data_IF_117330981895
#
_entry.id   IF_117330981895
#
_cell.length_a   1.000
_cell.length_b   1.000
_cell.length_c   1.000
_cell.angle_alpha   90.00
_cell.angle_beta   90.00
_cell.angle_gamma   90.00
#
_symmetry.space_group_name_H-M   'P 1'
#
loop_
_entity.id
_entity.type
_entity.pdbx_description
1 polymer ?
#
# COMPACT_ATOMS: atom_id res chain seq x y z
N UNK A 1 -25.24 30.98 -2.35
CA UNK A 1 -23.77 30.77 -2.58
C UNK A 1 -22.52 30.59 -1.50
N UNK A 2 -22.87 29.60 -0.57
CA UNK A 2 -22.04 29.42 0.35
C UNK A 2 -20.92 28.51 -0.04
N UNK A 3 -20.34 28.64 -1.03
CA UNK A 3 -19.00 27.34 -1.48
C UNK A 3 -17.80 28.13 -0.43
N UNK A 4 -17.17 27.67 0.28
CA UNK A 4 -16.61 28.15 0.88
C UNK A 4 -15.82 27.46 2.37
N UNK A 5 -16.77 26.20 2.88
CA UNK A 5 -15.88 25.45 3.65
C UNK A 5 -14.61 24.87 2.78
N UNK A 6 -13.70 25.27 3.54
CA UNK A 6 -12.23 25.12 3.20
C UNK A 6 -12.14 23.45 2.70
N UNK A 7 -11.76 22.89 1.49
CA UNK A 7 -11.02 21.30 1.58
C UNK A 7 -9.80 21.32 1.83
N UNK A 8 -10.17 20.78 3.30
CA UNK A 8 -9.08 20.41 4.41
C UNK A 8 -7.84 19.49 3.57
N UNK A 9 -8.25 19.23 2.47
CA UNK A 9 -7.46 18.30 1.34
C UNK A 9 -6.82 19.29 0.45
N UNK A 10 -5.93 19.91 0.62
CA UNK A 10 -4.78 20.49 0.03
C UNK A 10 -3.98 19.47 -0.09
N UNK A 11 -3.88 18.85 -1.42
CA UNK A 11 -2.68 17.74 -1.39
C UNK A 11 -1.20 18.41 -1.08
N UNK A 12 -1.12 19.72 -1.13
CA UNK A 12 0.02 20.08 -0.77
C UNK A 12 0.41 20.86 0.55
N UNK A 13 -0.53 20.52 1.53
CA UNK A 13 -0.52 21.03 2.47
C UNK A 13 -0.21 19.28 3.68
N UNK A 14 -0.73 18.72 2.94
CA UNK A 14 -0.87 17.41 3.73
C UNK A 14 0.59 16.56 3.47
N UNK A 15 0.99 16.96 1.96
CA UNK A 15 2.53 16.66 1.88
C UNK A 15 3.46 17.18 2.68
N UNK A 16 3.55 18.25 2.63
CA UNK A 16 3.85 19.72 3.29
C UNK A 16 4.06 18.55 5.00
N UNK A 17 2.91 18.72 5.46
CA UNK A 17 3.00 17.78 6.98
C UNK A 17 3.68 16.30 6.85
N UNK A 18 3.50 15.68 6.14
CA UNK A 18 4.13 14.37 6.19
C UNK A 18 5.44 14.49 5.65
N UNK A 19 6.01 15.30 4.90
CA UNK A 19 7.34 16.02 5.03
C UNK A 19 8.16 16.41 6.34
N UNK A 20 7.18 17.07 6.85
CA UNK A 20 8.36 17.99 8.44
C UNK A 20 7.87 17.28 9.79
N UNK A 21 6.77 15.74 9.31
CA UNK A 21 6.78 14.68 10.44
C UNK A 21 7.90 14.12 10.03
N UNK A 22 8.27 13.42 8.77
CA UNK A 22 9.35 12.77 8.68
C UNK A 22 10.76 13.34 8.69
N UNK A 23 11.22 14.26 8.66
CA UNK A 23 12.01 15.54 8.78
C UNK A 23 12.18 15.95 10.44
N UNK A 24 11.16 15.55 11.37
CA UNK A 24 11.45 16.05 12.51
C UNK A 24 12.02 14.92 13.42
N UNK A 25 13.23 14.62 13.66
CA UNK A 25 13.85 14.09 14.97
C UNK A 25 13.32 13.93 16.45
N UNK A 26 11.97 14.71 16.61
CA UNK A 26 11.29 14.17 17.74
C UNK A 26 10.14 13.70 17.78
N UNK A 27 9.73 13.43 16.48
CA UNK A 27 8.48 12.40 16.29
C UNK A 27 8.51 11.45 16.45
N UNK A 28 8.15 10.26 17.26
CA UNK A 28 8.87 9.14 16.87
C UNK A 28 7.27 8.61 16.23
N UNK A 29 5.85 8.63 16.36
CA UNK A 29 5.00 8.28 15.64
C UNK A 29 4.03 9.06 15.44
N UNK A 30 3.04 8.80 14.18
CA UNK A 30 2.24 10.11 13.41
C UNK A 30 0.89 8.86 13.36
N UNK A 31 -0.24 9.08 13.91
CA UNK A 31 -1.64 8.23 13.55
C UNK A 31 -1.19 7.64 13.54
N UNK A 32 -0.70 6.75 14.54
CA UNK A 32 -0.30 5.57 14.36
C UNK A 32 0.78 4.99 13.54
N UNK A 33 1.50 5.47 12.77
CA UNK A 33 2.81 4.96 11.77
C UNK A 33 4.08 5.16 13.06
N UNK A 34 5.16 4.46 12.86
CA UNK A 34 6.25 4.54 13.32
C UNK A 34 7.16 4.91 12.66
N UNK A 35 6.79 6.71 12.88
CA UNK A 35 7.87 7.46 12.03
C UNK A 35 9.51 7.17 12.74
N UNK A 36 9.97 6.44 13.56
CA UNK A 36 11.52 6.46 14.28
C UNK A 36 11.70 5.72 13.51
N UNK A 37 11.13 4.13 13.31
CA UNK A 37 11.23 2.78 12.66
C UNK A 37 11.83 2.51 10.74
N UNK A 38 10.79 3.75 10.65
CA UNK A 38 11.33 3.78 9.40
C UNK A 38 12.01 4.67 8.75
N UNK A 39 12.88 5.56 9.54
CA UNK A 39 13.51 6.61 9.07
C UNK A 39 14.95 5.29 9.39
N UNK A 40 14.80 4.49 10.15
CA UNK A 40 15.34 3.73 10.49
C UNK A 40 15.76 2.74 9.57
N UNK A 41 14.63 2.36 7.92
CA UNK A 41 15.32 1.51 7.60
C UNK A 41 13.98 0.61 7.29
N UNK A 42 12.84 0.29 7.54
CA UNK A 42 11.93 -0.64 7.87
C UNK A 42 11.27 -1.37 6.71
N UNK A 43 12.00 -2.45 6.91
CA UNK A 43 11.68 -3.63 5.55
C UNK A 43 10.41 -4.26 5.48
N UNK A 44 9.36 -4.69 6.27
CA UNK A 44 7.93 -4.41 6.63
C UNK A 44 7.19 -3.46 7.45
N UNK A 45 5.76 -2.71 7.42
CA UNK A 45 4.92 -2.34 7.84
C UNK A 45 4.01 -2.61 8.32
N UNK A 46 3.45 -2.77 8.93
CA UNK A 46 2.03 -3.52 9.34
C UNK A 46 1.13 -2.24 10.00
N UNK A 47 0.33 -2.26 9.15
CA UNK A 47 -0.84 -1.19 9.65
C UNK A 47 -2.10 -1.09 9.37
N UNK A 48 -2.68 -2.73 9.76
CA UNK A 48 -4.00 -3.27 9.34
C UNK A 48 -4.55 -2.59 10.67
N UNK A 49 -5.69 -2.14 10.50
CA UNK A 49 -7.26 -2.14 11.32
C UNK A 49 -6.72 -0.83 12.34
N UNK A 50 -6.34 0.38 11.74
CA UNK A 50 -5.79 1.27 12.27
C UNK A 50 -6.43 2.52 12.10
N UNK A 51 -7.63 2.47 11.11
CA UNK A 51 -8.67 3.76 11.22
C UNK A 51 -7.85 5.00 10.57
N UNK A 52 -7.18 5.05 9.49
CA UNK A 52 -5.88 5.38 8.85
C UNK A 52 -6.98 6.59 7.77
N UNK A 53 -7.79 5.91 6.89
CA UNK A 53 -8.79 6.90 6.29
C UNK A 53 -7.61 7.93 4.82
N UNK A 54 -8.04 8.63 4.48
CA UNK A 54 -7.51 9.20 3.18
C UNK A 54 -5.91 9.91 3.80
N UNK A 55 -6.51 10.93 5.23
CA UNK A 55 -5.00 11.26 5.57
C UNK A 55 -3.88 10.59 6.03
N UNK A 56 -4.00 9.42 7.20
CA UNK A 56 -3.01 8.37 6.95
C UNK A 56 -2.33 7.63 5.43
N UNK A 57 -3.21 7.84 4.76
CA UNK A 57 -2.94 7.39 3.05
C UNK A 57 -1.91 8.25 2.49
N UNK A 58 -2.00 9.54 2.98
CA UNK A 58 -1.02 10.41 2.18
C UNK A 58 0.68 10.37 2.86
N UNK A 59 0.49 10.12 3.93
CA UNK A 59 1.33 10.38 5.41
C UNK A 59 2.24 8.71 4.92
N UNK A 60 1.29 7.93 4.47
CA UNK A 60 1.95 6.22 3.76
C UNK A 60 2.78 6.71 2.15
N UNK A 61 2.04 7.25 1.88
CA UNK A 61 2.60 7.25 0.21
C UNK A 61 3.93 8.01 0.69
N UNK A 62 3.69 9.46 1.24
CA UNK A 62 5.33 10.06 1.33
C UNK A 62 6.26 9.38 1.87
N UNK A 63 5.90 8.50 2.76
CA UNK A 63 6.88 7.50 3.50
C UNK A 63 7.63 6.33 2.41
N UNK A 64 6.23 5.76 1.69
CA UNK A 64 6.95 4.81 0.47
C UNK A 64 7.77 5.47 -0.56
N UNK A 65 7.75 6.77 -0.76
CA UNK A 65 8.60 7.82 -1.41
C UNK A 65 9.83 8.47 -1.18
N UNK A 66 9.85 8.08 0.20
CA UNK A 66 11.28 8.63 1.18
C UNK A 66 12.39 7.49 1.62
N UNK A 67 11.24 5.91 1.08
CA UNK A 67 11.68 4.80 1.71
C UNK A 67 12.87 4.09 0.79
N UNK A 68 13.68 3.69 1.18
CA UNK A 68 14.47 2.95 -0.23
C UNK A 68 14.74 1.56 0.39
N UNK A 69 13.81 0.83 1.70
CA UNK A 69 13.59 -0.56 2.43
C UNK A 69 12.89 -1.13 2.35
N UNK A 70 11.57 -0.56 2.23
CA UNK A 70 9.98 -0.87 2.24
C UNK A 70 10.04 -1.81 1.19
N UNK A 71 9.40 -3.16 1.84
CA UNK A 71 9.42 -4.27 0.83
C UNK A 71 8.04 -4.25 1.09
N UNK A 72 7.42 -4.64 2.22
CA UNK A 72 6.08 -5.16 2.29
C UNK A 72 5.37 -4.10 3.41
N UNK A 73 4.39 -4.14 2.68
CA UNK A 73 2.79 -3.00 3.55
C UNK A 73 1.73 -3.31 3.61
N UNK A 74 1.13 -3.76 4.69
CA UNK A 74 0.10 -3.90 5.16
C UNK A 74 -1.23 -2.77 5.71
N UNK A 75 -2.38 -2.80 4.78
CA UNK A 75 -2.99 -1.62 5.22
C UNK A 75 -4.18 -1.98 5.54
N UNK A 76 -4.63 -3.40 5.58
CA UNK A 76 -5.91 -3.97 5.67
C UNK A 76 -7.29 -3.13 6.37
N UNK A 77 -8.37 -3.17 6.40
CA UNK A 77 -9.64 -2.48 7.07
C UNK A 77 -9.09 -1.05 7.50
N UNK A 78 -8.77 -0.31 6.75
CA UNK A 78 -8.15 1.27 7.58
C UNK A 78 -9.39 2.36 6.59
N UNK A 79 -10.06 1.78 5.94
CA UNK A 79 -11.49 2.68 5.60
C UNK A 79 -10.74 3.45 4.41
N UNK A 80 -9.40 3.48 3.17
CA UNK A 80 -8.71 4.02 2.25
C UNK A 80 -10.06 5.09 1.44
N UNK A 81 -10.89 3.33 1.08
CA UNK A 81 -11.45 4.26 -0.17
C UNK A 81 -10.72 4.08 -1.42
N UNK A 82 -11.66 4.94 -2.56
CA UNK A 82 -10.90 5.01 -3.69
C UNK A 82 -9.87 6.26 -3.56
N UNK A 83 -10.11 7.27 -2.88
CA UNK A 83 -8.64 8.06 -2.95
C UNK A 83 -7.47 8.13 -2.27
N UNK A 84 -7.94 7.35 -1.28
CA UNK A 84 -6.80 6.42 -0.13
C UNK A 84 -5.67 5.38 -1.43
N UNK A 85 -6.65 4.56 -1.69
CA UNK A 85 -6.32 3.42 -2.52
C UNK A 85 -4.97 4.29 -3.77
N UNK A 86 -5.62 5.33 -4.45
CA UNK A 86 -4.70 6.46 -5.32
C UNK A 86 -4.05 7.14 -4.70
N UNK A 87 -3.63 7.54 -3.69
CA UNK A 87 -2.45 7.73 -2.94
C UNK A 87 -1.20 6.91 -2.38
N UNK A 88 -2.05 5.63 -2.58
CA UNK A 88 -0.99 4.68 -1.52
C UNK A 88 -0.62 4.44 -2.97
N UNK A 89 -0.73 3.98 -4.01
CA UNK A 89 -0.53 3.32 -5.75
C UNK A 89 0.47 4.78 -6.36
N UNK A 90 0.28 5.51 -6.04
CA UNK A 90 1.65 7.17 -6.26
C UNK A 90 2.91 6.73 -6.64
N UNK A 91 3.61 5.97 -5.40
CA UNK A 91 4.81 6.03 -5.00
C UNK A 91 5.41 5.04 -6.17
N UNK A 92 4.21 3.91 -6.24
CA UNK A 92 4.55 2.81 -7.14
C UNK A 92 4.93 3.07 -8.50
N UNK A 93 4.62 4.36 -9.04
CA UNK A 93 5.06 4.83 -10.04
C UNK A 93 6.45 5.27 -10.50
N UNK A 94 7.08 5.05 -9.28
CA UNK A 94 8.51 6.15 -8.58
C UNK A 94 9.27 4.64 -9.39
N UNK A 95 10.62 5.14 -10.15
CA UNK A 95 11.57 3.44 -10.57
C UNK A 95 12.15 3.39 -9.12
N UNK A 96 12.33 4.23 -7.95
CA UNK A 96 13.10 3.83 -6.90
C UNK A 96 12.24 3.12 -5.69
N UNK A 97 11.31 3.32 -6.01
CA UNK A 97 10.02 2.46 -5.29
C UNK A 97 10.15 0.43 -5.39
N UNK A 98 10.82 0.13 -3.69
CA UNK A 98 11.13 -1.27 -3.74
C UNK A 98 10.31 -2.27 -3.16
N UNK A 99 8.81 -1.64 -3.12
CA UNK A 99 7.71 -2.40 -2.79
C UNK A 99 7.71 -3.48 -3.51
N UNK A 100 7.85 -5.19 -3.14
CA UNK A 100 7.37 -6.14 -3.72
C UNK A 100 6.19 -6.83 -2.47
N UNK A 101 5.66 -6.49 -1.98
CA UNK A 101 4.07 -6.98 -1.23
C UNK A 101 3.18 -5.84 -0.33
N UNK A 102 2.17 -5.60 -0.85
CA UNK A 102 0.95 -4.62 -0.87
C UNK A 102 0.17 -5.34 -0.62
N UNK A 103 -0.97 -4.75 0.98
CA UNK A 103 -2.18 -5.94 1.55
C UNK A 103 -2.71 -4.25 1.64
N UNK A 104 -4.20 -4.04 0.98
CA UNK A 104 -4.95 -3.13 0.97
C UNK A 104 -6.79 -3.65 1.22
N UNK A 105 -6.78 -5.60 1.88
CA UNK A 105 -7.61 -5.71 2.11
C UNK A 105 -8.73 -4.76 2.99
N UNK A 106 -10.34 -5.65 2.49
CA UNK A 106 -10.92 -4.67 2.99
C UNK A 106 -11.49 -3.13 3.39
N UNK A 107 -10.99 -2.84 2.60
CA UNK A 107 -10.85 -0.64 2.43
C UNK A 107 -11.66 -0.12 1.76
N UNK A 108 -13.06 -0.52 1.27
CA UNK A 108 -14.17 0.20 0.42
C UNK A 108 -13.46 0.59 -0.82
N UNK A 109 -12.39 0.14 -1.54
CA UNK A 109 -11.89 0.88 -2.57
C UNK A 109 -13.15 0.13 -3.82
N UNK A 110 -13.38 0.73 -4.44
CA UNK A 110 -14.40 0.56 -5.62
C UNK A 110 -13.46 0.64 -6.92
N UNK A 111 -14.05 0.78 -7.83
CA UNK A 111 -13.25 0.72 -9.18
C UNK A 111 -12.85 2.24 -9.76
N UNK A 112 -13.06 2.53 -9.59
CA UNK A 112 -11.90 4.15 -9.57
C UNK A 112 -10.68 3.87 -8.55
N UNK A 113 -10.41 3.22 -7.56
CA UNK A 113 -9.16 3.23 -6.73
C UNK A 113 -8.74 1.70 -7.43
N UNK A 114 -9.46 0.87 -8.11
CA UNK A 114 -8.99 -0.06 -9.11
C UNK A 114 -8.48 0.39 -10.31
N UNK A 115 -9.10 1.26 -10.81
CA UNK A 115 -8.60 1.35 -11.60
C UNK A 115 -7.22 1.90 -11.92
N UNK A 116 -6.75 3.42 -10.72
CA UNK A 116 -5.70 3.80 -10.37
C UNK A 116 -4.67 2.70 -9.68
N UNK A 117 -5.24 1.45 -9.41
CA UNK A 117 -3.96 0.47 -8.61
C UNK A 117 -3.88 0.23 -10.16
N UNK A 118 -4.11 -0.44 -10.96
CA UNK A 118 -4.10 -1.13 -12.46
C UNK A 118 -2.84 -0.42 -12.86
N UNK A 119 -3.87 1.14 -13.34
CA UNK A 119 -2.64 2.24 -13.73
C UNK A 119 -1.12 2.25 -13.44
N UNK A 120 -0.91 2.02 -12.00
CA UNK A 120 -0.08 2.38 -11.25
C UNK A 120 1.11 0.63 -12.03
N UNK A 121 0.43 -0.53 -11.66
CA UNK A 121 1.01 -1.66 -11.51
C UNK A 121 1.42 -1.72 -13.30
N UNK A 122 0.78 -0.84 -14.13
CA UNK A 122 1.66 -0.83 -15.65
C UNK A 122 2.54 -0.21 -15.74
N UNK A 123 2.86 0.39 -14.89
CA UNK A 123 4.41 1.21 -14.91
C UNK A 123 5.70 0.76 -13.82
N UNK A 124 5.06 -0.14 -12.70
CA UNK A 124 6.41 -0.56 -11.62
C UNK A 124 6.40 -1.96 -12.05
N UNK A 125 7.64 -1.69 -11.64
CA UNK A 125 8.49 -3.54 -11.75
C UNK A 125 8.87 -4.51 -10.62
N UNK A 126 8.58 -3.38 -9.49
CA UNK A 126 8.84 -3.92 -8.35
C UNK A 126 8.12 -4.81 -7.60
N UNK A 127 6.50 -4.88 -7.65
CA UNK A 127 5.89 -5.33 -6.85
C UNK A 127 5.63 -6.90 -7.52
N UNK A 128 5.35 -7.75 -6.75
CA UNK A 128 5.28 -8.97 -7.32
C UNK A 128 4.19 -9.43 -6.38
N UNK A 129 3.59 -9.20 -5.42
CA UNK A 129 2.35 -9.37 -4.59
C UNK A 129 1.32 -8.20 -4.27
N UNK A 130 -0.27 -8.42 -4.43
CA UNK A 130 -1.21 -7.58 -4.14
C UNK A 130 -2.48 -8.44 -3.50
N UNK A 131 -2.68 -7.45 -2.29
CA UNK A 131 -3.63 -8.44 -1.80
C UNK A 131 -5.06 -7.17 -1.38
N UNK A 132 -5.89 -7.12 -2.34
CA UNK A 132 -7.03 -6.36 -2.13
C UNK A 132 -8.60 -7.36 -1.95
N UNK A 133 -8.35 -8.17 -1.17
CA UNK A 133 -9.72 -8.73 -1.09
C UNK A 133 -11.16 -8.16 -0.20
N UNK A 134 -12.31 -8.19 -0.45
CA UNK A 134 -13.35 -7.67 0.39
C UNK A 134 -13.17 -6.40 0.32
N UNK A 135 -13.05 -5.80 -1.05
CA UNK A 135 -13.03 -4.46 -1.91
C UNK A 135 -14.52 -4.52 -2.25
N UNK A 136 -14.64 -3.10 -2.78
CA UNK A 136 -15.91 -3.40 -3.79
C UNK A 136 -16.00 -3.32 -5.06
N UNK A 137 -15.46 -3.73 -5.92
CA UNK A 137 -14.91 -3.79 -7.22
C UNK A 137 -16.21 -4.58 -8.02
N UNK A 138 -16.83 -3.72 -9.03
CA UNK A 138 -17.34 -4.16 -10.38
C UNK A 138 -17.11 -6.11 -10.76
N UNK A 139 -17.09 -6.74 -11.70
CA UNK A 139 -17.21 -7.67 -12.55
C UNK A 139 -15.98 -7.18 -13.22
N UNK A 140 -16.15 -6.05 -13.90
CA UNK A 140 -15.02 -5.44 -14.65
C UNK A 140 -13.89 -4.83 -14.12
N UNK A 141 -14.06 -4.39 -13.25
CA UNK A 141 -12.47 -3.94 -12.27
C UNK A 141 -11.78 -5.40 -11.90
N UNK A 142 -12.26 -6.10 -11.48
CA UNK A 142 -11.73 -7.50 -11.46
C UNK A 142 -11.11 -7.79 -12.67
N UNK A 143 -11.72 -7.81 -14.03
CA UNK A 143 -10.81 -8.57 -14.94
C UNK A 143 -9.99 -7.78 -15.41
N UNK A 144 -10.14 -6.17 -15.16
CA UNK A 144 -9.07 -4.80 -15.33
C UNK A 144 -7.72 -5.28 -14.56
N UNK A 145 -7.43 -6.06 -13.43
CA UNK A 145 -6.93 -5.93 -12.17
C UNK A 145 -6.02 -7.11 -12.72
N UNK A 146 -6.96 -8.51 -12.70
CA UNK A 146 -6.12 -9.47 -13.11
C UNK A 146 -5.79 -9.34 -14.52
N UNK A 147 -6.05 -8.87 -15.70
CA UNK A 147 -5.47 -8.29 -16.96
C UNK A 147 -4.09 -8.02 -16.43
N UNK A 148 -3.90 -6.90 -15.94
CA UNK A 148 -2.94 -6.11 -15.56
C UNK A 148 -2.07 -7.20 -14.69
N UNK A 149 -2.42 -7.69 -13.55
CA UNK A 149 -1.73 -8.50 -13.18
C UNK A 149 -0.66 -9.82 -13.53
N UNK A 150 -1.62 -10.40 -14.59
CA UNK A 150 -1.30 -11.54 -14.95
C UNK A 150 -0.26 -10.92 -16.13
N UNK A 151 -0.12 -9.92 -16.71
CA UNK A 151 0.53 -8.96 -18.04
C UNK A 151 2.14 -8.98 -17.00
N UNK A 152 2.12 -8.12 -15.76
CA UNK A 152 3.03 -8.18 -15.02
C UNK A 152 3.65 -9.18 -14.25
N UNK A 153 3.23 -10.65 -14.00
CA UNK A 153 3.25 -11.52 -13.14
C UNK A 153 3.52 -11.18 -11.81
N UNK A 154 2.16 -10.49 -11.43
CA UNK A 154 2.02 -9.88 -9.97
C UNK A 154 0.67 -11.21 -9.72
N UNK A 155 1.49 -11.87 -8.74
CA UNK A 155 0.38 -12.55 -7.86
C UNK A 155 -0.91 -11.91 -6.92
N UNK A 156 -2.00 -12.19 -7.13
CA UNK A 156 -3.45 -11.43 -7.05
C UNK A 156 -4.09 -11.71 -6.20
N UNK A 157 -4.45 -11.45 -5.07
CA UNK A 157 -5.29 -11.75 -4.29
C UNK A 157 -6.93 -10.98 -3.99
N UNK A 158 -7.43 -11.17 -4.84
CA UNK A 158 -9.06 -10.11 -5.28
C UNK A 158 -10.02 -10.73 -4.62
N UNK A 159 -10.36 -12.02 -4.81
CA UNK A 159 -11.91 -12.32 -4.51
C UNK A 159 -12.22 -12.48 -2.88
N UNK A 160 -13.20 -12.05 -2.71
CA UNK A 160 -14.22 -12.08 -1.35
C UNK A 160 -15.39 -12.70 -1.02
N UNK A 161 -15.59 -13.90 -1.67
CA UNK A 161 -17.29 -14.24 -1.30
C UNK A 161 -16.41 -15.78 -0.96
N UNK A 162 -17.77 -16.93 -0.04
CA UNK A 162 -17.31 -18.23 -0.20
C UNK A 162 -17.38 -19.04 -0.81
N UNK A 163 -17.08 -18.44 -2.40
CA UNK A 163 -17.06 -19.64 -3.34
C UNK A 163 -14.93 -20.40 -3.48
N UNK A 164 -15.45 -21.15 -2.88
CA UNK A 164 -14.36 -22.43 -3.07
C UNK A 164 -13.28 -21.65 -3.81
N UNK A 165 -12.14 -21.48 -3.02
CA UNK A 165 -10.70 -22.36 -2.94
C UNK A 165 -10.86 -23.49 -3.79
N UNK A 166 -10.38 -23.27 -4.73
CA UNK A 166 -9.97 -24.65 -5.51
C UNK A 166 -8.60 -25.04 -4.79
N UNK A 167 -8.03 -25.63 -4.22
CA UNK A 167 -6.98 -26.21 -3.57
C UNK A 167 -5.92 -26.15 -4.69
N UNK A 168 -6.18 -25.68 -5.92
CA UNK A 168 -4.79 -25.40 -7.23
C UNK A 168 -4.62 -23.71 -7.18
N UNK A 169 -5.72 -22.85 -6.77
CA UNK A 169 -5.26 -21.55 -7.01
C UNK A 169 -4.32 -20.99 -5.56
N UNK A 170 -4.32 -21.86 -4.58
CA UNK A 170 -3.32 -21.80 -2.94
C UNK A 170 -1.83 -22.12 -3.44
N UNK A 171 -0.77 -21.42 -3.89
CA UNK A 171 0.33 -21.55 -3.32
C UNK A 171 0.83 -21.37 -2.16
N UNK A 172 0.49 -22.20 -1.37
CA UNK A 172 1.00 -23.14 -0.36
C UNK A 172 2.26 -22.70 -0.24
N UNK A 173 3.21 -22.03 0.42
CA UNK A 173 3.81 -22.75 2.11
C UNK A 173 4.25 -21.66 2.55
N UNK A 174 3.62 -21.96 4.01
CA UNK A 174 4.11 -21.65 5.26
C UNK A 174 5.73 -22.09 5.12
N UNK A 175 6.53 -21.34 5.39
CA UNK A 175 8.36 -21.61 5.70
C UNK A 175 8.27 -21.14 6.97
N UNK A 176 7.46 -21.23 8.60
CA UNK A 176 8.63 -20.74 9.67
C UNK A 176 10.35 -20.68 9.16
N UNK A 177 11.17 -19.76 9.87
CA UNK A 177 12.58 -19.45 9.46
C UNK A 177 12.73 -19.34 8.11
N UNK A 178 13.92 -18.04 7.51
CA UNK A 178 14.97 -17.48 8.61
C UNK A 178 14.75 -16.05 9.07
N UNK A 179 14.51 -15.63 10.10
CA UNK A 179 15.40 -14.75 10.84
C UNK A 179 16.55 -15.15 11.05
N UNK A 180 17.92 -14.05 11.04
CA UNK A 180 19.08 -14.80 10.67
C UNK A 180 19.32 -15.08 9.50
N UNK A 181 20.15 -14.90 8.70
CA UNK A 181 21.17 -14.35 9.07
C UNK A 181 22.05 -12.93 8.06
N UNK A 182 22.78 -12.15 8.81
CA UNK A 182 23.58 -10.98 7.76
C UNK A 182 24.63 -10.61 8.96
N UNK A 183 25.30 -11.31 9.83
CA UNK A 183 26.22 -11.14 10.14
C UNK A 183 27.77 -11.25 9.28
N UNK A 184 28.50 -10.53 9.12
CA UNK A 184 29.95 -10.90 8.34
C UNK A 184 29.55 -10.57 7.26
N UNK A 185 30.15 -9.69 6.54
CA UNK A 185 31.62 -9.68 6.40
C UNK A 185 31.86 -8.11 5.35
N UNK A 186 32.33 -7.09 5.34
CA UNK A 186 33.27 -6.53 4.71
C UNK A 186 34.49 -6.34 4.90
N UNK A 187 35.73 -6.07 4.63
CA UNK A 187 36.70 -5.63 5.61
C UNK A 187 37.36 -3.96 5.51
#
# INVERSE_FOLDING_TARGET
NLHGFADLTDRSVAARLAAAVLNSTSICTFNMVPITELRAGLKKLDLDSQLMGMTGAIVISNLMATSNTLRSLRLGQNCLGDEGAKEIVQPLRDEGCQLTFLEMDNNSIGDEGAKAIADALDTNSSLTRLHIRYNQFTQQAKEQLISVCTAKKIRLLCFGSEEELTDDDVFEYYTEEEDEEDEEEEE
#
